data_IF_060439231386
#
_entry.id   IF_060439231386
#
_cell.length_a   1.000
_cell.length_b   1.000
_cell.length_c   1.000
_cell.angle_alpha   90.00
_cell.angle_beta   90.00
_cell.angle_gamma   90.00
#
_symmetry.space_group_name_H-M   'P 1'
#
loop_
_entity.id
_entity.type
_entity.pdbx_description
1 polymer ?
#
# COMPACT_ATOMS: atom_id res chain seq x y z
N UNK A 1 -2.38 -25.55 33.09
CA UNK A 1 -2.75 -26.85 31.99
C UNK A 1 -1.98 -25.75 30.94
N UNK A 2 -1.31 -26.39 30.34
CA UNK A 2 -0.72 -25.71 28.96
C UNK A 2 -1.37 -26.33 27.58
N UNK A 3 -2.07 -25.72 26.99
CA UNK A 3 -2.71 -26.49 25.66
C UNK A 3 -2.02 -25.44 24.52
N UNK A 4 -0.44 -26.83 24.29
CA UNK A 4 0.23 -26.36 22.97
C UNK A 4 -1.04 -26.56 21.64
N UNK A 5 -1.05 -25.05 21.35
CA UNK A 5 -1.90 -25.14 19.75
C UNK A 5 -0.88 -26.07 18.66
N UNK A 6 -0.36 -27.44 18.23
CA UNK A 6 -0.59 -27.08 17.11
C UNK A 6 -0.46 -26.80 15.63
N UNK A 7 -0.32 -25.55 14.81
CA UNK A 7 -0.51 -25.48 13.86
C UNK A 7 0.03 -26.19 12.85
N UNK A 8 -1.12 -27.23 12.56
CA UNK A 8 -0.37 -28.19 11.31
C UNK A 8 -0.33 -27.16 10.15
N UNK A 9 0.43 -27.45 9.20
CA UNK A 9 0.15 -27.05 7.93
C UNK A 9 -0.44 -27.51 7.13
N UNK A 10 -1.73 -26.11 6.65
CA UNK A 10 -2.59 -27.07 5.77
C UNK A 10 -1.87 -27.32 4.33
N UNK A 11 -3.03 -28.25 3.63
CA UNK A 11 -2.27 -28.53 2.58
C UNK A 11 -3.73 -27.88 2.01
N UNK A 12 -3.19 -27.05 0.76
CA UNK A 12 -3.36 -26.77 -0.40
C UNK A 12 -5.27 -27.16 -0.57
N UNK A 13 -6.18 -27.38 -0.57
CA UNK A 13 -7.50 -28.23 -0.92
C UNK A 13 -8.13 -27.19 -2.21
N UNK A 14 -7.72 -27.20 -3.41
CA UNK A 14 -8.79 -26.96 -4.70
C UNK A 14 -9.98 -27.57 -4.67
N UNK A 15 -10.94 -26.84 -4.35
CA UNK A 15 -12.43 -27.21 -4.04
C UNK A 15 -12.90 -26.23 -5.15
N UNK A 16 -13.20 -26.85 -6.47
CA UNK A 16 -13.81 -26.49 -7.39
C UNK A 16 -15.36 -27.35 -7.90
N UNK A 17 -16.48 -26.65 -7.29
CA UNK A 17 -17.69 -26.55 -7.71
C UNK A 17 -17.79 -26.37 -9.17
N UNK A 18 -17.98 -27.46 -10.57
CA UNK A 18 -18.36 -27.18 -11.26
C UNK A 18 -20.15 -26.75 -11.33
N UNK A 19 -20.71 -25.98 -11.63
CA UNK A 19 -21.33 -25.06 -11.50
C UNK A 19 -21.89 -25.35 -13.14
N UNK A 20 -23.21 -25.31 -13.41
CA UNK A 20 -24.20 -26.08 -14.40
C UNK A 20 -23.88 -25.60 -15.86
N UNK A 21 -24.13 -26.46 -16.86
CA UNK A 21 -24.57 -26.46 -18.38
C UNK A 21 -25.77 -25.50 -18.64
N UNK A 22 -25.63 -24.31 -18.84
CA UNK A 22 -26.57 -23.62 -20.08
C UNK A 22 -25.56 -23.21 -21.37
N UNK A 23 -26.54 -23.64 -22.57
CA UNK A 23 -26.16 -23.66 -23.78
C UNK A 23 -26.56 -21.84 -24.17
N UNK A 24 -25.48 -21.13 -24.58
CA UNK A 24 -25.05 -20.40 -25.11
C UNK A 24 -24.02 -19.24 -25.28
N UNK A 25 -23.55 -18.89 -25.94
CA UNK A 25 -21.92 -18.34 -26.51
C UNK A 25 -22.02 -17.27 -25.50
N UNK A 26 -20.80 -17.30 -24.51
CA UNK A 26 -20.31 -16.01 -23.57
C UNK A 26 -19.09 -16.60 -23.50
N UNK A 27 -17.79 -16.10 -23.73
CA UNK A 27 -16.44 -16.52 -23.77
C UNK A 27 -16.08 -17.07 -22.15
N UNK A 28 -16.29 -17.99 -21.85
CA UNK A 28 -15.82 -18.51 -20.19
C UNK A 28 -14.64 -18.52 -20.36
N UNK A 29 -13.98 -17.55 -19.33
CA UNK A 29 -12.80 -17.07 -18.82
C UNK A 29 -12.64 -18.33 -17.92
N UNK A 30 -11.98 -19.71 -18.08
CA UNK A 30 -11.70 -20.47 -17.09
C UNK A 30 -10.86 -19.88 -15.77
N UNK A 31 -10.97 -19.60 -14.72
CA UNK A 31 -10.42 -19.39 -13.52
C UNK A 31 -9.60 -20.29 -13.91
N UNK A 32 -8.05 -20.79 -13.94
CA UNK A 32 -7.23 -21.11 -13.08
C UNK A 32 -6.87 -21.09 -11.79
N UNK A 33 -7.09 -21.62 -11.28
CA UNK A 33 -6.52 -21.69 -9.83
C UNK A 33 -4.94 -22.02 -9.45
N UNK A 34 -4.52 -21.47 -10.49
CA UNK A 34 -2.77 -21.67 -10.72
C UNK A 34 -2.63 -20.31 -10.98
N UNK A 35 -0.84 -19.91 -11.26
CA UNK A 35 -0.62 -18.52 -11.79
C UNK A 35 -0.51 -18.66 -13.67
N UNK A 36 -0.85 -17.67 -13.86
CA UNK A 36 -0.75 -17.44 -15.61
C UNK A 36 0.74 -17.84 -16.05
N UNK A 37 0.78 -17.99 -17.74
CA UNK A 37 1.93 -17.82 -18.28
C UNK A 37 3.06 -16.80 -17.71
N UNK A 38 2.69 -16.19 -17.03
CA UNK A 38 3.55 -14.76 -16.61
C UNK A 38 3.76 -14.76 -15.05
N UNK A 39 3.34 -16.05 -14.44
CA UNK A 39 3.76 -16.11 -12.97
C UNK A 39 2.38 -15.20 -12.05
N UNK A 40 1.24 -14.96 -12.37
CA UNK A 40 0.67 -14.29 -11.75
C UNK A 40 -0.74 -15.14 -11.84
N UNK A 41 -0.90 -14.88 -10.20
CA UNK A 41 -2.17 -15.50 -9.54
C UNK A 41 -3.18 -14.58 -9.79
N UNK A 42 -4.90 -14.76 -10.70
CA UNK A 42 -5.66 -13.88 -10.75
C UNK A 42 -6.85 -14.22 -9.91
N UNK A 43 -7.16 -13.68 -9.05
CA UNK A 43 -8.73 -13.94 -8.31
C UNK A 43 -9.76 -12.80 -9.00
N UNK A 44 -11.37 -13.29 -8.74
CA UNK A 44 -12.11 -12.57 -9.75
C UNK A 44 -13.19 -12.14 -8.02
N UNK A 45 -13.87 -10.95 -8.15
CA UNK A 45 -15.22 -10.41 -7.65
C UNK A 45 -15.91 -9.93 -8.59
N UNK A 46 -17.30 -9.29 -8.45
CA UNK A 46 -18.18 -9.27 -9.41
C UNK A 46 -17.51 -7.81 -9.57
N UNK A 47 -18.00 -7.43 -10.92
CA UNK A 47 -16.73 -6.12 -11.85
C UNK A 47 -15.64 -5.43 -11.17
N UNK A 48 -14.78 -6.62 -10.52
CA UNK A 48 -13.41 -6.14 -10.59
C UNK A 48 -12.72 -7.76 -10.75
N UNK A 49 -11.47 -7.63 -10.99
CA UNK A 49 -10.85 -8.64 -10.97
C UNK A 49 -9.25 -8.27 -10.78
N UNK A 50 -8.39 -9.14 -10.08
CA UNK A 50 -6.96 -8.84 -9.88
C UNK A 50 -5.91 -9.71 -9.85
N UNK A 51 -4.53 -9.00 -10.21
CA UNK A 51 -3.61 -10.48 -10.42
C UNK A 51 -2.56 -10.09 -8.94
N UNK A 52 -1.90 -11.00 -8.58
CA UNK A 52 -0.98 -10.75 -7.39
C UNK A 52 -0.05 -12.24 -7.83
N UNK A 53 1.44 -11.72 -7.40
CA UNK A 53 2.71 -12.34 -7.29
C UNK A 53 2.98 -12.78 -6.04
N UNK A 54 3.73 -13.86 -5.66
CA UNK A 54 3.95 -14.60 -4.33
C UNK A 54 5.06 -13.54 -3.57
N UNK A 55 6.03 -13.06 -5.08
CA UNK A 55 6.94 -11.54 -4.13
C UNK A 55 6.59 -10.37 -3.58
N UNK A 56 6.72 -10.38 -2.29
CA UNK A 56 6.12 -9.34 -1.62
C UNK A 56 4.76 -9.39 -1.45
N UNK A 57 4.16 -10.64 -1.44
CA UNK A 57 2.62 -10.46 -1.70
C UNK A 57 1.72 -9.73 -2.83
N UNK A 58 2.40 -9.18 -3.62
CA UNK A 58 2.46 -7.87 -4.36
C UNK A 58 0.99 -8.19 -5.21
N UNK A 59 0.52 -7.33 -5.06
CA UNK A 59 -0.70 -6.64 -6.15
C UNK A 59 0.07 -6.14 -7.47
N UNK A 60 -0.30 -7.52 -8.88
CA UNK A 60 0.26 -6.59 -9.93
C UNK A 60 -0.17 -6.40 -10.81
N UNK A 61 -1.94 -5.97 -10.93
CA UNK A 61 -2.90 -5.58 -11.27
C UNK A 61 -4.22 -5.70 -11.47
N UNK A 62 -5.30 -4.61 -11.36
CA UNK A 62 -6.54 -4.06 -10.82
C UNK A 62 -7.24 -3.50 -11.92
N UNK A 63 -8.26 -4.64 -12.41
CA UNK A 63 -8.94 -4.16 -13.33
C UNK A 63 -10.34 -3.87 -13.14
N UNK A 64 -10.81 -2.17 -13.51
CA UNK A 64 -12.19 -1.71 -13.19
C UNK A 64 -12.18 -1.31 -14.70
N UNK A 65 -14.28 -1.76 -14.97
CA UNK A 65 -14.82 -0.67 -16.48
C UNK A 65 -15.15 0.60 -15.86
N UNK A 66 -14.42 1.36 -16.70
CA UNK A 66 -14.65 2.82 -16.57
C UNK A 66 -16.22 2.99 -17.28
N UNK A 67 -16.35 4.39 -16.84
CA UNK A 67 -17.83 4.93 -17.48
C UNK A 67 -18.11 4.79 -18.43
N UNK A 68 -17.39 4.64 -19.72
CA UNK A 68 -17.54 4.21 -20.99
C UNK A 68 -18.03 2.52 -20.89
N UNK A 69 -17.52 2.08 -20.06
CA UNK A 69 -17.41 0.26 -20.41
C UNK A 69 -15.63 -0.05 -20.95
N UNK A 70 -14.58 0.81 -20.90
CA UNK A 70 -13.33 0.16 -21.22
C UNK A 70 -12.58 -0.26 -19.68
N UNK A 71 -12.47 -1.41 -19.97
CA UNK A 71 -11.52 -1.70 -18.81
C UNK A 71 -9.87 -1.21 -18.60
N UNK A 72 -9.87 -0.98 -17.30
CA UNK A 72 -8.61 0.30 -17.20
C UNK A 72 -7.77 -0.75 -15.93
N UNK A 73 -6.58 -0.86 -16.43
CA UNK A 73 -5.62 -1.55 -15.34
C UNK A 73 -4.78 -0.42 -14.79
N UNK A 74 -5.30 -0.43 -13.15
CA UNK A 74 -5.01 0.96 -12.56
C UNK A 74 -4.31 1.14 -11.90
N UNK A 75 -3.67 -0.17 -11.55
CA UNK A 75 -1.76 0.14 -10.56
C UNK A 75 -0.39 -0.28 -11.33
N UNK A 76 0.42 0.30 -11.14
CA UNK A 76 1.41 0.01 -11.66
C UNK A 76 1.69 -1.03 -11.24
N UNK A 77 2.84 -1.81 -12.23
CA UNK A 77 3.24 -3.36 -11.68
C UNK A 77 4.43 -4.15 -13.13
N UNK A 78 4.19 -4.84 -13.14
CA UNK A 78 5.27 -5.91 -14.53
C UNK A 78 4.05 -6.51 -14.93
N UNK A 79 4.40 -6.68 -16.63
CA UNK A 79 3.89 -8.05 -17.20
C UNK A 79 4.02 -9.42 -16.81
N UNK A 80 5.36 -9.33 -16.35
CA UNK A 80 5.83 -10.67 -15.73
C UNK A 80 6.14 -10.81 -14.64
N UNK A 81 5.77 -11.61 -13.33
CA UNK A 81 6.21 -11.77 -12.09
C UNK A 81 7.68 -11.86 -11.94
N UNK A 82 8.22 -12.34 -12.72
CA UNK A 82 9.91 -12.76 -12.60
C UNK A 82 10.69 -11.65 -12.43
N UNK A 83 10.05 -9.97 -13.22
CA UNK A 83 10.79 -8.49 -12.82
C UNK A 83 10.36 -8.34 -11.31
N UNK A 84 9.33 -8.62 -10.86
CA UNK A 84 9.79 -8.18 -9.28
C UNK A 84 11.01 -8.81 -8.81
N UNK A 85 11.53 -10.03 -8.97
CA UNK A 85 12.92 -10.22 -8.38
C UNK A 85 14.02 -9.67 -8.81
N UNK A 86 14.39 -9.02 -9.62
CA UNK A 86 15.19 -8.41 -10.59
C UNK A 86 14.99 -7.23 -11.19
N UNK A 87 14.18 -6.33 -11.48
CA UNK A 87 14.20 -5.58 -11.85
C UNK A 87 14.77 -4.54 -10.92
N UNK A 88 15.67 -3.66 -11.89
CA UNK A 88 17.13 -2.83 -10.94
C UNK A 88 16.38 -1.34 -10.61
N UNK A 89 15.19 -0.95 -11.14
CA UNK A 89 14.30 0.16 -11.21
C UNK A 89 13.28 0.21 -9.88
N UNK A 90 12.84 -0.53 -9.91
CA UNK A 90 11.54 -0.82 -9.24
C UNK A 90 11.18 -2.45 -9.00
N UNK A 91 12.03 -3.22 -8.33
CA UNK A 91 11.36 -4.75 -8.13
C UNK A 91 10.43 -4.88 -6.98
N UNK A 92 9.51 -4.02 -6.56
CA UNK A 92 8.75 -4.32 -5.31
C UNK A 92 7.46 -3.65 -5.58
N UNK A 93 6.93 -3.39 -6.86
CA UNK A 93 5.65 -2.39 -6.86
C UNK A 93 4.62 -2.90 -6.18
N UNK A 94 3.59 -2.85 -5.49
CA UNK A 94 2.38 -3.33 -4.93
C UNK A 94 2.59 -3.95 -3.85
N UNK A 95 3.96 -4.51 -3.41
CA UNK A 95 4.08 -5.14 -2.18
C UNK A 95 3.67 -4.49 -0.98
N UNK A 96 4.24 -5.60 0.31
CA UNK A 96 3.64 -5.48 1.40
C UNK A 96 4.97 -5.14 2.33
N UNK A 97 5.34 -3.73 2.14
CA UNK A 97 6.84 -3.27 3.02
C UNK A 97 6.77 -3.55 4.24
N UNK A 98 7.82 -4.24 4.82
CA UNK A 98 7.75 -4.85 6.25
C UNK A 98 8.94 -5.43 6.65
N UNK A 99 9.19 -5.92 8.45
CA UNK A 99 8.46 -6.00 9.28
C UNK A 99 8.19 -4.02 9.89
N UNK A 100 8.56 -3.57 9.56
CA UNK A 100 8.14 -1.52 9.25
C UNK A 100 8.24 -1.32 8.48
N UNK A 101 7.37 -0.07 8.10
CA UNK A 101 6.94 0.48 6.86
C UNK A 101 7.71 1.55 7.21
N UNK A 102 7.76 2.52 6.13
CA UNK A 102 8.40 4.09 5.90
C UNK A 102 9.66 3.80 6.72
N UNK A 103 10.22 4.78 7.15
CA UNK A 103 11.59 5.33 7.92
C UNK A 103 11.12 4.80 9.45
N UNK A 104 12.80 4.08 9.73
CA UNK A 104 13.39 4.35 11.43
C UNK A 104 14.39 5.27 11.48
N UNK A 105 14.14 6.06 12.18
CA UNK A 105 15.39 7.05 12.04
C UNK A 105 16.78 7.01 12.71
N UNK A 106 17.61 7.09 11.87
CA UNK A 106 18.95 6.17 12.27
C UNK A 106 19.17 5.08 11.87
N UNK A 107 17.91 4.43 11.75
CA UNK A 107 18.40 2.90 11.71
C UNK A 107 18.19 2.66 13.24
N UNK A 108 17.54 3.24 14.21
CA UNK A 108 17.39 2.13 15.55
C UNK A 108 16.60 2.62 16.36
N UNK A 109 15.86 2.00 17.06
CA UNK A 109 15.34 2.06 18.39
C UNK A 109 15.12 1.45 19.67
N UNK A 110 14.20 1.87 20.50
CA UNK A 110 14.83 1.53 21.68
C UNK A 110 13.31 0.24 22.78
N UNK A 111 13.62 -1.11 22.72
CA UNK A 111 13.08 -1.77 23.18
C UNK A 111 13.22 -1.78 25.14
N UNK A 112 12.24 -1.48 26.02
CA UNK A 112 12.53 -2.03 27.15
C UNK A 112 14.22 -1.36 27.96
N UNK A 113 14.76 -0.15 27.30
CA UNK A 113 15.64 0.58 27.96
C UNK A 113 16.64 -0.12 26.77
N UNK A 114 16.31 -1.02 25.96
CA UNK A 114 17.67 -1.34 25.10
C UNK A 114 17.88 -1.25 23.79
N UNK A 115 18.79 -0.05 23.54
CA UNK A 115 19.37 0.01 21.75
C UNK A 115 19.22 -1.17 20.86
N UNK A 116 18.16 -1.03 19.91
CA UNK A 116 18.62 -1.73 19.03
C UNK A 116 18.86 -1.40 17.14
N UNK A 117 19.78 -1.87 16.32
CA UNK A 117 20.14 -1.30 15.42
C UNK A 117 19.90 -2.27 14.24
N UNK A 118 19.03 -1.61 12.99
CA UNK A 118 18.68 -2.39 11.70
C UNK A 118 19.29 -2.15 10.96
N UNK A 119 19.81 -2.37 9.70
CA UNK A 119 20.12 -2.04 8.84
C UNK A 119 19.49 -0.69 7.85
N UNK A 120 20.70 -0.23 7.20
CA UNK A 120 20.06 1.14 6.68
C UNK A 120 20.02 0.50 5.28
N UNK A 121 19.06 1.58 4.46
CA UNK A 121 18.85 1.33 2.89
C UNK A 121 18.77 2.44 2.49
N UNK A 122 18.38 3.84 3.39
CA UNK A 122 17.91 5.46 2.56
C UNK A 122 19.02 6.44 3.39
N UNK A 123 19.26 7.40 2.60
CA UNK A 123 19.66 8.40 2.42
C UNK A 123 21.86 8.33 2.78
N UNK A 124 21.85 7.49 1.71
CA UNK A 124 23.65 7.64 1.61
C UNK A 124 24.45 8.49 1.75
N UNK A 125 25.42 8.92 2.74
CA UNK A 125 26.45 9.62 3.00
C UNK A 125 27.64 9.25 2.85
N UNK A 126 28.67 10.13 2.98
CA UNK A 126 29.90 9.82 2.12
C UNK A 126 30.40 9.02 3.96
N UNK A 127 30.17 9.08 4.57
CA UNK A 127 30.56 7.93 5.60
C UNK A 127 29.58 6.75 5.83
N UNK A 128 28.27 6.67 5.28
CA UNK A 128 27.44 5.56 5.44
C UNK A 128 26.97 5.02 4.18
N UNK A 129 27.63 4.47 3.39
CA UNK A 129 27.45 4.48 1.96
C UNK A 129 25.96 3.59 1.85
N UNK A 130 25.85 2.88 2.57
CA UNK A 130 24.46 2.00 2.30
C UNK A 130 23.64 2.48 3.17
N UNK A 131 23.40 3.93 3.70
CA UNK A 131 22.24 4.78 4.35
C UNK A 131 22.57 4.84 5.80
N UNK A 132 21.41 6.30 6.21
CA UNK A 132 21.45 6.59 7.76
C UNK A 132 20.25 5.95 8.56
N UNK A 133 19.29 5.85 7.39
CA UNK A 133 17.89 5.71 7.63
C UNK A 133 17.75 3.99 7.51
N UNK A 134 16.56 3.63 7.82
CA UNK A 134 15.69 2.05 7.09
C UNK A 134 14.43 2.50 6.80
N UNK A 135 14.22 2.55 5.56
CA UNK A 135 13.05 2.28 4.95
C UNK A 135 12.65 0.82 4.26
N UNK A 136 11.28 1.15 4.65
CA UNK A 136 10.46 -0.32 4.77
C UNK A 136 11.12 -1.56 5.25
N UNK A 137 11.72 -1.89 6.34
CA UNK A 137 12.49 -2.71 7.19
C UNK A 137 13.68 -3.13 6.75
N UNK A 138 14.38 -2.49 5.12
CA UNK A 138 15.60 -2.19 5.20
C UNK A 138 15.79 -3.27 4.02
N UNK A 139 16.79 -3.91 3.36
CA UNK A 139 17.80 -4.17 2.11
C UNK A 139 16.86 -5.81 2.22
N UNK A 140 16.45 -6.22 3.21
CA UNK A 140 15.79 -7.54 2.92
C UNK A 140 14.26 -7.39 3.81
N UNK A 141 13.72 -5.97 3.39
CA UNK A 141 12.01 -6.06 3.89
C UNK A 141 11.25 -7.13 3.01
N UNK A 142 9.97 -6.91 3.38
CA UNK A 142 9.23 -7.85 3.15
C UNK A 142 8.30 -8.38 1.94
N UNK A 143 8.29 -6.82 1.28
CA UNK A 143 8.45 -6.48 -0.59
C UNK A 143 9.63 -6.99 -1.10
N UNK A 144 10.28 -7.17 -0.43
CA UNK A 144 12.11 -7.65 -1.25
C UNK A 144 11.95 -9.66 -1.07
N UNK A 145 11.01 -10.45 -1.04
CA UNK A 145 10.92 -11.13 -0.38
C UNK A 145 9.85 -12.19 -1.07
N UNK A 146 10.20 -13.86 -1.33
CA UNK A 146 8.86 -14.32 -1.74
C UNK A 146 8.34 -15.11 -0.59
N UNK A 147 6.87 -14.96 -0.83
CA UNK A 147 6.00 -15.37 0.26
C UNK A 147 5.38 -16.66 -0.35
N UNK A 148 5.33 -17.28 0.61
CA UNK A 148 4.24 -18.88 0.48
C UNK A 148 2.53 -18.19 0.07
N UNK A 149 2.47 -19.00 -1.16
CA UNK A 149 0.72 -19.11 -1.16
C UNK A 149 0.46 -20.12 -0.52
N UNK A 150 -0.69 -20.42 0.42
CA UNK A 150 -0.96 -20.65 1.36
C UNK A 150 -2.55 -21.39 1.03
N UNK A 151 -3.11 -19.79 0.32
CA UNK A 151 -4.83 -20.41 0.66
C UNK A 151 -5.00 -19.92 -0.57
N UNK A 152 -6.15 -20.11 -2.13
CA UNK A 152 -6.48 -19.61 -3.40
C UNK A 152 -7.96 -20.09 -3.62
N UNK A 153 -8.75 -19.49 -3.89
CA UNK A 153 -10.34 -19.65 -3.95
C UNK A 153 -10.60 -18.45 -5.35
N UNK A 154 -11.47 -18.69 -6.04
CA UNK A 154 -11.82 -17.73 -6.73
C UNK A 154 -11.87 -16.57 -6.76
N UNK A 155 -12.17 -15.39 -5.60
CA UNK A 155 -12.07 -14.09 -4.78
C UNK A 155 -10.75 -14.03 -3.63
N UNK A 156 -10.53 -14.81 -3.13
CA UNK A 156 -10.02 -14.60 -2.48
C UNK A 156 -8.01 -15.71 -2.94
N UNK A 157 -6.90 -14.67 -1.73
CA UNK A 157 -5.73 -15.01 -1.89
C UNK A 157 -5.03 -15.13 -0.66
N UNK A 158 -4.31 -15.71 0.12
CA UNK A 158 -3.57 -15.44 1.43
C UNK A 158 -1.83 -15.83 1.59
N UNK A 159 -1.13 -15.35 1.38
CA UNK A 159 0.23 -15.49 1.45
C UNK A 159 0.59 -15.27 3.06
N UNK A 160 1.88 -16.46 3.20
CA UNK A 160 2.91 -16.16 4.77
C UNK A 160 4.16 -16.22 4.11
N UNK A 161 4.48 -15.30 5.31
CA UNK A 161 6.31 -15.09 5.51
C UNK A 161 6.66 -15.59 6.89
N UNK A 162 7.30 -15.97 7.05
CA UNK A 162 8.47 -16.53 8.44
C UNK A 162 9.32 -15.09 7.91
N UNK A 163 9.27 -14.18 8.93
CA UNK A 163 10.59 -13.45 8.98
C UNK A 163 11.62 -13.97 10.57
N UNK A 164 12.48 -14.41 10.01
CA UNK A 164 13.55 -15.02 11.24
C UNK A 164 13.90 -14.12 12.44
N UNK A 165 14.15 -14.49 13.77
CA UNK A 165 15.14 -13.25 14.55
C UNK A 165 16.05 -13.14 13.93
N UNK A 166 16.77 -11.81 14.30
CA UNK A 166 17.71 -10.68 13.96
C UNK A 166 17.90 -10.59 12.25
N UNK A 167 16.83 -10.91 11.42
CA UNK A 167 16.69 -10.38 10.23
C UNK A 167 16.61 -9.02 10.41
N UNK A 168 17.53 -8.61 8.85
CA UNK A 168 17.68 -6.95 9.27
C UNK A 168 18.21 -5.94 10.15
N UNK A 169 18.34 -6.70 11.46
CA UNK A 169 18.49 -6.56 12.89
C UNK A 169 17.62 -6.21 14.00
N UNK A 170 16.48 -6.74 13.25
CA UNK A 170 15.02 -6.72 13.95
C UNK A 170 15.25 -7.68 15.07
N UNK A 171 14.84 -7.41 16.56
CA UNK A 171 14.62 -8.84 17.27
C UNK A 171 13.38 -9.22 17.03
N UNK A 172 13.32 -10.85 17.45
CA UNK A 172 12.11 -11.62 17.43
C UNK A 172 11.77 -12.24 15.93
N UNK A 173 11.23 -13.81 16.24
CA UNK A 173 10.51 -14.27 14.92
C UNK A 173 9.20 -13.72 14.73
N UNK A 174 9.30 -13.45 13.72
CA UNK A 174 7.67 -12.88 13.32
C UNK A 174 7.31 -13.88 11.94
N UNK A 175 5.54 -14.48 12.26
CA UNK A 175 5.14 -15.09 11.32
C UNK A 175 3.78 -14.21 10.62
N UNK A 176 3.48 -13.74 9.75
CA UNK A 176 2.90 -12.73 9.01
C UNK A 176 2.07 -13.75 7.41
N UNK A 177 0.80 -13.42 8.04
CA UNK A 177 0.00 -13.95 6.81
C UNK A 177 -1.01 -12.51 6.21
N UNK A 178 -1.33 -12.42 4.92
CA UNK A 178 -1.65 -11.04 3.82
C UNK A 178 -2.88 -11.91 3.54
N UNK A 179 -4.23 -11.30 3.43
CA UNK A 179 -5.42 -11.74 2.81
C UNK A 179 -5.68 -10.89 1.88
N UNK A 180 -5.76 -11.17 0.63
CA UNK A 180 -6.87 -10.18 -0.47
C UNK A 180 -8.00 -10.68 -0.41
N UNK A 181 -8.86 -10.11 -0.71
CA UNK A 181 -10.29 -10.60 -0.70
C UNK A 181 -11.13 -9.71 -1.94
N UNK A 182 -11.86 -10.19 -2.97
CA UNK A 182 -13.03 -9.37 -3.91
C UNK A 182 -14.08 -9.45 -3.40
N UNK A 183 -14.35 -8.73 -3.22
CA UNK A 183 -16.53 -8.71 -3.56
C UNK A 183 -16.45 -7.94 -4.28
N UNK A 184 -17.82 -7.40 -4.70
CA UNK A 184 -18.78 -6.63 -6.35
C UNK A 184 -18.11 -4.72 -5.88
N UNK A 185 -16.94 -4.90 -6.60
CA UNK A 185 -16.33 -3.77 -6.85
C UNK A 185 -15.54 -3.12 -4.87
N UNK A 186 -15.09 -3.95 -4.72
CA UNK A 186 -14.56 -4.47 -3.08
C UNK A 186 -13.17 -4.82 -3.52
N UNK A 187 -11.81 -4.33 -2.70
CA UNK A 187 -11.11 -5.09 -2.41
C UNK A 187 -10.77 -4.61 -0.79
N UNK A 188 -11.02 -5.96 -0.10
CA UNK A 188 -10.43 -5.99 1.17
C UNK A 188 -9.67 -6.98 1.52
N UNK A 189 -8.59 -6.45 2.31
CA UNK A 189 -7.12 -7.03 2.85
C UNK A 189 -7.35 -6.93 4.44
N UNK A 190 -6.47 -7.93 4.99
CA UNK A 190 -6.02 -8.57 6.33
C UNK A 190 -4.75 -8.61 6.05
N UNK A 191 -3.48 -8.21 7.06
CA UNK A 191 -2.70 -8.08 7.57
C UNK A 191 -2.67 -8.34 8.56
N UNK A 192 -1.80 -9.72 8.86
CA UNK A 192 -1.61 -10.02 11.04
C UNK A 192 0.07 -10.36 10.46
N UNK A 193 0.34 -9.72 12.08
CA UNK A 193 1.99 -10.44 11.91
C UNK A 193 2.29 -10.84 13.93
N UNK A 194 2.46 -11.87 13.85
CA UNK A 194 2.51 -12.57 15.63
C UNK A 194 3.78 -12.50 15.87
N UNK A 195 4.56 -11.68 16.32
CA UNK A 195 5.80 -11.84 17.24
C UNK A 195 6.10 -13.45 17.86
N UNK A 196 6.80 -14.30 18.00
CA UNK A 196 6.43 -15.25 18.56
C UNK A 196 7.71 -15.91 19.45
N UNK A 197 8.80 -14.37 19.62
CA UNK A 197 9.91 -15.03 20.58
C UNK A 197 10.15 -13.49 21.46
N UNK A 198 10.57 -12.70 20.66
CA UNK A 198 10.59 -11.09 21.24
C UNK A 198 9.76 -10.38 20.67
N UNK A 199 10.26 -9.32 21.96
CA UNK A 199 8.94 -7.84 21.71
C UNK A 199 10.28 -7.41 20.34
N UNK A 200 9.35 -6.75 19.57
CA UNK A 200 9.42 -6.39 18.10
C UNK A 200 9.02 -5.29 17.72
N UNK A 201 9.22 -4.15 16.93
CA UNK A 201 8.56 -3.15 15.64
C UNK A 201 7.52 -3.68 14.62
N UNK A 202 6.61 -3.60 14.75
CA UNK A 202 5.58 -4.13 13.34
C UNK A 202 4.93 -2.49 13.18
N UNK A 203 4.61 -2.27 11.62
CA UNK A 203 3.92 -1.57 11.22
C UNK A 203 4.12 -2.24 9.98
N UNK A 204 3.18 -2.38 9.34
CA UNK A 204 2.99 -2.94 8.05
C UNK A 204 2.06 -1.85 6.93
N UNK A 205 1.87 -2.02 5.80
CA UNK A 205 1.35 -1.05 4.81
C UNK A 205 0.91 -2.03 3.44
N UNK A 206 0.36 -1.33 2.60
CA UNK A 206 0.48 -1.48 1.57
C UNK A 206 0.33 -0.62 0.28
N UNK A 207 1.75 -0.82 -0.75
CA UNK A 207 2.62 0.37 -1.41
C UNK A 207 1.98 0.08 -2.52
N UNK A 208 0.74 -0.14 -2.48
CA UNK A 208 0.08 0.13 -4.77
C UNK A 208 0.33 1.50 -5.20
N UNK A 209 0.85 1.69 -5.89
CA UNK A 209 1.00 2.78 -7.12
C UNK A 209 -0.35 2.77 -8.49
N UNK A 210 -1.17 3.77 -7.81
CA UNK A 210 -2.60 4.29 -8.60
C UNK A 210 -2.38 4.93 -9.88
N UNK A 211 -3.46 4.66 -10.59
CA UNK A 211 -3.36 5.60 -11.96
C UNK A 211 -5.07 5.16 -12.48
N UNK A 212 -6.43 5.80 -12.07
CA UNK A 212 -7.48 5.74 -12.52
C UNK A 212 -7.67 5.69 -13.53
N UNK A 213 -6.70 6.17 -14.57
CA UNK A 213 -7.44 6.19 -15.90
C UNK A 213 -6.42 5.47 -16.88
N UNK A 214 -5.69 4.25 -15.86
CA UNK A 214 -5.03 3.30 -16.17
C UNK A 214 -3.85 3.75 -17.15
N UNK A 215 -3.03 4.67 -16.81
CA UNK A 215 -2.27 5.41 -17.67
C UNK A 215 -2.52 5.70 -18.99
N UNK A 216 -3.96 5.80 -19.57
CA UNK A 216 -4.42 5.86 -20.29
C UNK A 216 -5.04 7.16 -20.86
N UNK A 217 -4.78 8.41 -20.37
CA UNK A 217 -5.74 9.45 -20.76
C UNK A 217 -4.55 10.17 -21.58
N UNK A 218 -5.43 10.81 -22.51
CA UNK A 218 -4.64 11.39 -23.64
C UNK A 218 -4.06 12.95 -23.40
N UNK A 219 -5.06 13.54 -22.13
CA UNK A 219 -4.83 14.62 -22.07
C UNK A 219 -3.85 14.70 -20.69
N UNK A 220 -2.92 14.15 -20.53
CA UNK A 220 -2.38 13.79 -19.21
C UNK A 220 -1.98 12.56 -18.86
N UNK A 221 -0.26 12.96 -18.92
CA UNK A 221 0.53 11.29 -18.11
C UNK A 221 0.64 11.15 -16.82
N UNK A 222 0.21 12.06 -15.53
CA UNK A 222 0.39 12.03 -14.48
C UNK A 222 -1.42 12.04 -14.07
N UNK A 223 -0.70 11.50 -12.40
CA UNK A 223 -2.05 11.74 -11.71
C UNK A 223 -2.49 12.49 -11.34
N UNK A 224 -1.73 14.11 -11.08
CA UNK A 224 -1.74 15.20 -10.50
C UNK A 224 -3.15 15.68 -11.19
N UNK A 225 -4.23 14.94 -11.92
CA UNK A 225 -5.51 15.40 -12.43
C UNK A 225 -6.27 15.23 -11.56
N UNK A 226 -5.72 13.70 -10.62
CA UNK A 226 -6.63 12.86 -10.26
C UNK A 226 -7.39 14.16 -8.51
N UNK A 227 -8.44 14.23 -8.32
CA UNK A 227 -9.00 14.58 -7.20
C UNK A 227 -8.71 13.42 -6.09
N UNK A 228 -7.95 14.57 -4.64
CA UNK A 228 -7.88 13.19 -3.60
C UNK A 228 -8.93 14.22 -2.58
N UNK A 229 -9.34 13.39 -1.47
CA UNK A 229 -10.11 14.19 -0.51
C UNK A 229 -9.71 13.15 1.09
N UNK A 230 -9.30 13.87 1.82
CA UNK A 230 -8.48 13.06 3.14
C UNK A 230 -9.60 13.66 4.42
N UNK A 231 -11.06 13.37 4.51
CA UNK A 231 -11.50 14.29 5.38
C UNK A 231 -11.39 14.00 7.10
N UNK A 232 -10.48 13.29 7.43
CA UNK A 232 -10.01 13.15 8.69
C UNK A 232 -8.28 13.85 9.17
N UNK A 233 -8.22 14.27 7.64
CA UNK A 233 -6.46 14.72 7.87
C UNK A 233 -6.23 15.67 8.15
N UNK A 234 -6.81 16.58 9.29
CA UNK A 234 -6.37 17.69 9.96
C UNK A 234 -4.83 18.15 10.28
N UNK A 235 -4.19 16.89 10.30
CA UNK A 235 -2.68 17.02 11.11
C UNK A 235 -2.11 15.75 10.04
N UNK A 236 -1.04 16.05 10.12
CA UNK A 236 0.28 15.30 9.77
C UNK A 236 1.48 15.08 10.19
N UNK A 237 1.92 14.33 10.47
CA UNK A 237 3.60 13.87 11.11
C UNK A 237 4.72 15.01 10.46
N UNK A 238 5.27 15.75 10.69
CA UNK A 238 6.81 16.79 10.04
C UNK A 238 7.71 15.70 9.83
N UNK A 239 8.36 16.08 8.89
CA UNK A 239 9.33 15.44 8.68
C UNK A 239 10.73 16.37 8.57
N UNK A 240 11.56 16.06 8.64
CA UNK A 240 13.29 16.90 7.98
C UNK A 240 13.26 16.64 6.47
N UNK A 241 14.41 17.58 6.00
CA UNK A 241 14.50 17.39 4.67
C UNK A 241 15.00 16.00 4.00
N UNK A 242 15.32 15.00 4.91
CA UNK A 242 15.65 13.66 4.23
C UNK A 242 14.48 12.52 4.53
N UNK A 243 13.07 13.47 4.96
CA UNK A 243 11.62 12.92 5.37
C UNK A 243 11.95 11.87 6.07
N UNK A 244 13.06 11.86 7.44
CA UNK A 244 12.25 11.09 8.60
C UNK A 244 11.82 12.32 9.79
N UNK A 245 10.64 11.75 10.63
CA UNK A 245 10.22 12.40 11.52
C UNK A 245 11.17 13.19 12.79
N UNK A 246 10.59 14.55 12.53
CA UNK A 246 11.19 15.49 13.66
C UNK A 246 10.63 15.27 15.15
N UNK A 247 9.50 14.38 15.15
CA UNK A 247 8.53 14.72 16.43
C UNK A 247 7.74 15.69 16.21
N UNK A 248 7.68 16.56 15.65
CA UNK A 248 6.70 17.40 15.42
C UNK A 248 5.24 17.19 14.51
N UNK A 249 4.10 17.63 15.28
CA UNK A 249 2.80 17.65 14.37
C UNK A 249 1.81 18.38 13.96
N UNK A 250 1.84 18.55 12.45
CA UNK A 250 1.61 19.92 11.77
C UNK A 250 0.72 20.21 11.48
N UNK A 251 -0.04 20.96 11.36
CA UNK A 251 -1.71 21.30 11.04
C UNK A 251 -1.80 21.50 9.85
N UNK A 252 -2.66 21.29 9.27
CA UNK A 252 -3.25 21.11 7.82
C UNK A 252 -3.56 22.21 7.84
N UNK A 253 -3.18 23.40 7.42
CA UNK A 253 -4.22 24.80 7.75
C UNK A 253 -5.22 25.05 5.71
N UNK A 254 -6.19 25.55 6.67
CA UNK A 254 -7.11 25.21 5.66
C UNK A 254 -6.83 26.30 4.13
N UNK A 255 -6.65 25.93 2.94
CA UNK A 255 -5.85 26.83 1.70
C UNK A 255 -4.46 26.31 1.34
N UNK A 256 -3.31 25.33 2.24
CA UNK A 256 -2.61 25.47 1.99
C UNK A 256 -2.28 23.89 1.04
N UNK A 257 -1.17 23.83 0.48
CA UNK A 257 -0.86 22.44 -0.44
C UNK A 257 -1.29 21.28 0.41
N UNK A 258 -1.07 21.47 1.16
CA UNK A 258 -1.29 19.92 2.24
C UNK A 258 -2.85 20.05 2.93
N UNK A 259 -3.73 20.92 2.08
CA UNK A 259 -5.11 20.91 3.01
C UNK A 259 -5.85 19.91 2.07
N UNK A 260 -6.13 18.56 2.00
CA UNK A 260 -6.85 17.83 1.55
C UNK A 260 -8.33 17.12 2.17
N UNK A 261 -8.14 18.14 3.24
CA UNK A 261 -9.45 17.15 4.13
C UNK A 261 -10.45 18.30 4.56
N UNK A 262 -10.04 19.68 4.05
CA UNK A 262 -11.02 20.49 4.53
C UNK A 262 -12.54 20.19 2.97
N UNK A 263 -11.65 20.19 1.87
CA UNK A 263 -12.60 20.14 0.57
C UNK A 263 -11.87 19.09 -0.25
N UNK A 264 -12.40 18.16 -1.32
CA UNK A 264 -11.58 17.44 -2.41
C UNK A 264 -10.93 18.65 -3.25
N UNK A 265 -9.73 18.41 -3.31
CA UNK A 265 -9.01 19.23 -4.80
C UNK A 265 -8.01 18.16 -5.55
N UNK A 266 -8.01 19.01 -6.90
CA UNK A 266 -7.09 18.04 -7.82
C UNK A 266 -5.30 17.55 -7.21
N UNK A 267 -4.49 16.94 -6.88
CA UNK A 267 -3.30 16.36 -6.58
C UNK A 267 -2.38 17.63 -6.56
N UNK A 268 -2.70 18.32 -8.45
CA UNK A 268 -1.46 19.22 -8.54
C UNK A 268 -1.97 20.79 -8.57
N UNK A 269 -3.45 20.79 -7.88
CA UNK A 269 -3.82 22.26 -7.99
C UNK A 269 -3.01 22.89 -7.12
N UNK A 270 -2.02 23.23 -6.19
CA UNK A 270 -0.54 23.33 -5.45
C UNK A 270 0.60 23.29 -6.00
N UNK A 271 1.12 22.70 -7.12
CA UNK A 271 2.05 22.63 -7.68
C UNK A 271 3.19 23.69 -8.10
N UNK A 272 2.70 24.79 -8.68
CA UNK A 272 2.86 26.27 -8.83
C UNK A 272 2.96 26.67 -7.43
N UNK A 273 2.89 26.31 -6.59
CA UNK A 273 2.92 27.06 -5.36
C UNK A 273 4.29 26.84 -4.61
N UNK A 274 4.81 28.06 -4.22
CA UNK A 274 6.43 28.02 -3.64
C UNK A 274 6.38 27.27 -2.65
N UNK A 275 5.89 27.10 -1.57
CA UNK A 275 5.38 25.26 -0.28
C UNK A 275 5.60 24.08 -0.74
N UNK A 276 5.41 23.63 -2.38
CA UNK A 276 5.90 22.90 -2.32
C UNK A 276 7.02 22.33 -2.71
N UNK A 277 8.07 23.39 -2.35
CA UNK A 277 9.49 23.16 -2.78
C UNK A 277 9.89 22.75 -1.30
N UNK A 278 10.40 21.24 -1.53
CA UNK A 278 10.72 21.05 0.31
C UNK A 278 9.38 19.95 0.67
N UNK A 279 8.42 19.92 0.10
CA UNK A 279 7.10 19.46 0.71
C UNK A 279 7.55 17.80 0.15
N UNK A 280 8.39 17.40 -0.20
CA UNK A 280 8.50 15.97 -0.55
C UNK A 280 9.92 15.50 0.08
N UNK A 281 10.89 16.18 0.56
CA UNK A 281 12.05 16.49 1.06
C UNK A 281 13.07 17.34 0.28
N UNK A 282 14.37 17.32 0.57
CA UNK A 282 15.49 18.43 -0.12
C UNK A 282 15.31 18.63 -1.66
N UNK A 283 14.99 19.86 -1.90
CA UNK A 283 14.83 20.01 -3.42
C UNK A 283 13.37 19.56 -4.37
N UNK A 284 12.50 18.72 -3.30
CA UNK A 284 11.26 17.99 -4.01
C UNK A 284 10.14 18.69 -3.96
N UNK A 285 9.43 18.60 -5.00
CA UNK A 285 8.35 19.31 -5.31
C UNK A 285 7.25 17.97 -5.63
N UNK A 286 6.20 17.98 -4.44
CA UNK A 286 5.50 16.80 -4.65
C UNK A 286 4.73 16.31 -3.33
N UNK A 287 4.53 15.22 -3.38
CA UNK A 287 3.58 14.77 -1.89
C UNK A 287 4.64 13.54 -1.33
N UNK A 288 4.93 13.61 -0.16
CA UNK A 288 5.78 12.44 0.14
C UNK A 288 5.21 12.41 1.71
N UNK A 289 4.45 12.17 2.19
CA UNK A 289 3.52 12.85 3.23
C UNK A 289 2.92 11.87 4.16
N UNK A 290 2.95 11.89 5.80
CA UNK A 290 1.90 10.98 6.01
C UNK A 290 0.66 11.68 7.09
N UNK A 291 -0.24 11.73 6.14
CA UNK A 291 -1.23 12.42 6.85
C UNK A 291 -2.22 11.49 8.38
N UNK A 292 -2.06 11.98 9.49
CA UNK A 292 -2.94 11.88 10.73
C UNK A 292 -4.25 11.74 10.53
N UNK A 293 -5.19 10.00 10.81
CA UNK A 293 -6.53 9.96 10.67
C UNK A 293 -6.81 11.19 11.77
N UNK A 294 -6.56 11.82 12.66
CA UNK A 294 -7.54 12.12 14.07
C UNK A 294 -8.34 12.96 14.66
N UNK A 295 -9.13 13.25 12.98
CA UNK A 295 -10.55 13.89 13.27
C UNK A 295 -11.61 12.69 13.38
N UNK A 296 -11.03 11.06 13.03
CA UNK A 296 -12.02 10.43 13.31
C UNK A 296 -12.48 10.13 14.78
N UNK A 297 -13.64 10.09 15.35
CA UNK A 297 -13.98 10.25 16.76
C UNK A 297 -13.63 8.66 17.26
N UNK A 298 -13.00 8.22 17.99
CA UNK A 298 -11.92 6.99 18.75
C UNK A 298 -12.85 6.10 18.96
N UNK A 299 -14.28 6.24 18.91
CA UNK A 299 -14.94 4.94 18.73
C UNK A 299 -15.10 4.65 17.59
N UNK A 300 -14.99 4.98 16.57
CA UNK A 300 -14.86 4.44 14.78
C UNK A 300 -13.74 3.81 14.79
N UNK A 301 -12.35 3.43 15.17
CA UNK A 301 -11.58 2.46 15.27
C UNK A 301 -12.14 1.07 14.99
N UNK A 302 -13.26 0.99 16.09
CA UNK A 302 -13.59 -0.96 16.57
C UNK A 302 -14.78 -0.79 14.78
N UNK A 303 -15.17 -0.39 14.49
CA UNK A 303 -16.24 0.08 13.68
C UNK A 303 -15.92 0.35 11.67
N UNK A 304 -14.68 0.68 12.02
CA UNK A 304 -13.84 1.26 10.73
C UNK A 304 -14.51 1.29 9.27
N UNK A 305 -15.07 0.25 9.30
CA UNK A 305 -15.70 -0.21 7.98
C UNK A 305 -16.84 0.30 7.52
N UNK A 306 -17.40 0.87 8.70
CA UNK A 306 -18.89 1.27 8.50
C UNK A 306 -19.18 2.91 9.14
N UNK A 307 -17.87 3.36 8.71
CA UNK A 307 -17.69 4.90 9.03
C UNK A 307 -18.48 5.30 7.84
N UNK A 308 -18.50 6.25 8.24
CA UNK A 308 -19.46 7.52 7.12
C UNK A 308 -19.03 8.05 6.17
N UNK A 309 -17.39 8.33 6.17
CA UNK A 309 -16.80 8.72 4.70
C UNK A 309 -15.50 7.86 5.12
N UNK A 310 -14.65 7.46 4.11
CA UNK A 310 -13.46 7.06 3.94
C UNK A 310 -12.15 7.77 4.85
N UNK A 311 -10.89 7.04 4.88
CA UNK A 311 -9.92 7.54 5.16
C UNK A 311 -9.30 8.71 4.27
N UNK A 312 -9.39 7.98 2.87
CA UNK A 312 -9.14 8.52 1.67
C UNK A 312 -10.06 8.56 0.61
N UNK A 313 -9.80 9.71 -0.41
CA UNK A 313 -10.84 9.21 -1.61
C UNK A 313 -9.73 9.23 -2.77
N UNK A 314 -10.23 9.38 -3.70
CA UNK A 314 -9.63 9.41 -5.08
C UNK A 314 -10.11 9.27 -6.13
N UNK A 315 -10.44 10.36 -6.72
CA UNK A 315 -11.71 10.46 -8.19
C UNK A 315 -10.51 10.82 -9.54
N UNK A 316 -10.82 10.37 -10.58
CA UNK A 316 -10.54 10.67 -11.62
C UNK A 316 -11.94 11.12 -12.25
N UNK A 317 -11.82 12.06 -12.94
CA UNK A 317 -13.31 12.78 -13.82
C UNK A 317 -12.88 12.03 -15.02
N UNK A 318 -12.12 11.72 -15.53
CA UNK A 318 -11.67 11.22 -16.86
C UNK A 318 -12.79 9.65 -17.45
N UNK A 319 -11.89 8.89 -16.30
CA UNK A 319 -12.57 7.80 -16.38
C UNK A 319 -13.81 7.31 -15.57
N UNK A 320 -14.08 8.82 -14.78
CA UNK A 320 -15.29 8.74 -13.40
C UNK A 320 -15.16 7.05 -12.53
N UNK A 321 -13.76 6.35 -12.59
CA UNK A 321 -13.51 6.06 -11.32
C UNK A 321 -13.00 6.37 -10.01
N UNK A 322 -14.08 6.18 -9.60
CA UNK A 322 -13.51 6.61 -7.42
C UNK A 322 -12.69 5.44 -6.89
N UNK A 323 -11.89 5.19 -6.21
CA UNK A 323 -11.76 4.81 -5.13
C UNK A 323 -11.92 5.27 -3.70
N UNK A 324 -12.72 4.61 -2.67
CA UNK A 324 -12.57 5.00 -1.08
C UNK A 324 -12.29 3.80 -0.35
N UNK A 325 -10.99 4.59 0.74
CA UNK A 325 -10.28 3.70 1.63
C UNK A 325 -10.86 3.89 2.72
N UNK A 326 -11.31 2.53 3.34
CA UNK A 326 -11.54 2.31 5.07
C UNK A 326 -10.42 1.80 5.43
N UNK A 327 -9.79 1.65 6.45
CA UNK A 327 -8.70 0.89 7.13
C UNK A 327 -8.83 1.54 8.85
N UNK A 328 -8.75 0.19 9.74
CA UNK A 328 -8.45 0.44 10.92
C UNK A 328 -7.41 1.36 11.35
N UNK A 329 -6.50 1.95 10.47
CA UNK A 329 -4.96 2.58 10.66
C UNK A 329 -5.29 4.40 10.75
N UNK A 330 -4.44 4.63 11.80
CA UNK A 330 -4.59 5.88 12.12
C UNK A 330 -3.97 6.94 11.36
N UNK A 331 -3.17 6.42 10.18
CA UNK A 331 -2.37 7.59 9.13
C UNK A 331 -2.71 6.76 7.91
N UNK A 332 -2.25 7.26 7.05
CA UNK A 332 -2.19 6.97 5.44
C UNK A 332 -0.83 8.22 4.87
N UNK A 333 0.01 7.10 4.19
CA UNK A 333 1.35 7.94 3.51
C UNK A 333 0.41 8.30 2.20
N UNK A 334 0.87 9.28 2.01
CA UNK A 334 0.59 9.97 0.72
C UNK A 334 1.93 9.86 -0.29
N UNK A 335 2.38 9.59 -1.29
CA UNK A 335 3.58 9.48 -2.23
C UNK A 335 2.54 9.72 -3.35
N UNK A 336 3.36 10.85 -4.14
CA UNK A 336 2.87 11.47 -5.60
C UNK A 336 3.73 10.75 -6.93
N UNK A 337 4.15 9.80 -6.25
CA UNK A 337 5.18 9.35 -7.55
C UNK A 337 6.33 10.66 -8.00
N UNK A 338 6.81 11.11 -6.96
CA UNK A 338 7.76 12.46 -7.44
C UNK A 338 8.85 11.63 -7.94
N UNK A 339 9.32 10.41 -7.65
CA UNK A 339 10.85 9.93 -7.85
C UNK A 339 11.04 9.30 -9.18
N UNK A 340 9.11 8.80 -10.01
CA UNK A 340 9.47 8.32 -11.01
C UNK A 340 9.97 9.24 -11.92
N UNK A 341 10.40 9.26 -13.21
CA UNK A 341 11.12 10.87 -14.54
C UNK A 341 11.18 9.50 -15.52
N UNK A 342 10.06 8.58 -15.99
CA UNK A 342 9.88 7.97 -17.51
C UNK A 342 10.72 7.39 -17.59
N UNK A 343 11.55 6.02 -16.84
CA UNK A 343 12.15 4.70 -16.98
C UNK A 343 11.39 3.66 -16.79
N UNK A 344 10.73 3.68 -16.00
CA UNK A 344 10.00 2.75 -16.22
C UNK A 344 8.77 2.55 -16.79
N UNK A 345 9.12 0.75 -17.93
CA UNK A 345 7.82 1.25 -18.64
C UNK A 345 6.76 0.52 -18.02
N UNK A 346 5.38 1.13 -18.64
CA UNK A 346 4.22 0.78 -18.54
C UNK A 346 3.56 -1.05 -18.95
N UNK A 347 2.99 -1.97 -18.05
CA UNK A 347 2.40 -3.10 -18.86
C UNK A 347 1.74 -2.97 -20.12
N UNK A 348 1.69 -3.80 -20.98
CA UNK A 348 1.24 -4.14 -21.73
C UNK A 348 -0.50 -3.75 -21.70
N UNK A 349 -0.95 -3.83 -20.29
CA UNK A 349 -2.32 -3.59 -20.58
C UNK A 349 -2.50 -2.02 -20.11
N UNK A 350 -1.50 -0.91 -20.07
CA UNK A 350 -1.57 -0.15 -19.89
C UNK A 350 -1.14 1.28 -20.76
N UNK A 351 -1.34 2.18 -20.94
CA UNK A 351 -0.73 3.30 -21.84
C UNK A 351 -1.60 3.96 -22.96
N UNK A 352 -1.16 4.95 -23.79
CA UNK A 352 -1.49 4.32 -25.21
C UNK A 352 -0.63 3.94 -26.02
N UNK A 353 -0.35 3.68 -27.48
CA UNK A 353 0.57 3.54 -28.18
C UNK A 353 1.72 4.90 -28.18
N UNK A 354 1.69 5.78 -27.91
CA UNK A 354 2.67 6.94 -27.62
C UNK A 354 3.32 7.30 -26.12
N UNK A 355 1.98 6.66 -25.22
CA UNK A 355 2.33 6.85 -23.99
C UNK A 355 3.02 5.68 -23.48
N UNK A 356 4.14 5.31 -22.93
CA UNK A 356 4.68 3.73 -22.51
C UNK A 356 5.94 3.67 -21.28
N UNK A 357 5.80 4.56 -20.57
CA UNK A 357 6.48 4.51 -19.51
C UNK A 357 5.61 5.95 -18.28
N UNK A 358 6.03 5.47 -16.98
CA UNK A 358 5.35 5.87 -15.65
C UNK A 358 6.70 7.32 -15.62
N UNK A 359 6.25 8.75 -16.16
CA UNK A 359 6.58 9.51 -15.93
C UNK A 359 6.60 10.05 -14.89
N UNK A 360 7.57 11.09 -13.81
CA UNK A 360 7.15 11.28 -13.08
C UNK A 360 6.09 12.14 -12.49
N UNK A 361 5.19 11.91 -11.47
CA UNK A 361 3.76 11.65 -10.50
C UNK A 361 2.58 11.06 -11.68
N UNK A 362 3.37 10.30 -12.45
CA UNK A 362 2.27 8.95 -13.03
C UNK A 362 1.37 8.46 -12.42
N UNK A 363 1.45 8.72 -11.16
CA UNK A 363 0.84 7.59 -10.17
C UNK A 363 0.24 8.00 -8.52
N UNK A 364 0.18 8.06 -8.10
CA UNK A 364 -0.23 8.51 -6.47
C UNK A 364 -0.37 6.24 -5.27
N UNK A 365 0.76 7.00 -4.65
CA UNK A 365 0.29 5.71 -3.42
C UNK A 365 -0.34 5.92 -2.20
N UNK A 366 -1.44 5.30 -1.87
CA UNK A 366 -2.16 5.51 -1.12
C UNK A 366 -1.81 4.17 0.38
N UNK A 367 -1.21 4.33 1.34
CA UNK A 367 -0.64 3.78 2.35
C UNK A 367 -1.72 3.55 4.02
N UNK A 368 -2.16 2.84 4.07
CA UNK A 368 -3.09 2.62 5.40
C UNK A 368 -1.96 2.00 5.98
N UNK A 369 -1.47 3.19 7.10
CA UNK A 369 -0.55 2.42 8.19
C UNK A 369 -0.17 3.28 9.42
N UNK A 370 0.25 3.18 10.33
CA UNK A 370 0.32 3.86 11.25
C UNK A 370 1.31 5.32 11.36
N UNK A 371 1.50 6.47 12.35
CA UNK A 371 2.11 7.17 12.33
C UNK A 371 3.78 6.66 12.44
N UNK A 372 4.35 7.06 10.90
CA UNK A 372 5.89 7.15 10.82
C UNK A 372 6.65 7.42 11.98
N UNK A 373 7.64 6.36 11.96
CA UNK A 373 8.82 6.20 13.24
C UNK A 373 8.10 6.53 14.52
N UNK A 374 6.76 6.24 14.66
CA UNK A 374 5.91 6.56 16.54
C UNK A 374 7.14 5.55 17.12
N UNK A 375 7.59 4.34 16.77
CA UNK A 375 8.66 3.69 17.57
C UNK A 375 9.56 4.63 18.49
N UNK A 376 10.38 5.49 17.86
CA UNK A 376 11.09 6.23 18.36
C UNK A 376 10.48 7.94 18.97
N UNK A 377 8.61 7.82 18.81
CA UNK A 377 8.12 8.71 19.49
C UNK A 377 7.48 8.80 20.22
N UNK A 378 7.84 7.77 21.69
CA UNK A 378 6.40 7.03 22.74
C UNK A 378 5.70 7.89 23.70
N UNK A 379 6.02 9.48 23.17
CA UNK A 379 5.11 10.47 23.82
C UNK A 379 3.84 10.48 22.65
N UNK A 380 3.37 9.41 21.59
CA UNK A 380 2.64 10.14 20.68
C UNK A 380 1.91 8.85 21.51
N UNK A 381 2.15 8.02 22.33
CA UNK A 381 1.74 6.91 22.51
C UNK A 381 0.52 5.90 21.77
N UNK A 382 2.05 5.58 20.67
CA UNK A 382 1.54 4.48 19.80
C UNK A 382 2.01 2.87 20.07
N UNK A 383 1.21 1.91 19.18
CA UNK A 383 1.70 1.30 20.09
C UNK A 383 2.08 0.49 19.14
N UNK A 384 3.47 0.29 18.33
CA UNK A 384 3.89 -0.22 17.04
C UNK A 384 5.16 -1.32 18.01
N UNK A 385 5.44 -1.88 18.98
CA UNK A 385 6.28 -2.74 19.84
C UNK A 385 5.21 -4.05 19.85
N UNK A 386 5.20 -5.37 19.18
CA UNK A 386 4.23 -6.65 19.76
C UNK A 386 5.64 -7.83 20.35
N UNK A 387 4.57 -8.22 20.89
CA UNK A 387 5.33 -9.56 21.40
C UNK A 387 4.49 -10.42 21.70
N UNK A 388 5.19 -11.70 22.24
CA UNK A 388 4.77 -12.94 22.52
C UNK A 388 4.04 -12.97 23.67
N UNK A 389 3.81 -12.06 24.30
CA UNK A 389 3.46 -11.45 25.82
C UNK A 389 1.72 -11.15 25.87
N UNK A 390 1.71 -10.28 24.25
CA UNK A 390 0.46 -9.61 24.37
C UNK A 390 -0.81 -10.08 24.15
N UNK A 391 -2.06 -9.85 24.72
CA UNK A 391 -3.00 -10.88 24.34
C UNK A 391 -4.01 -10.73 22.96
N UNK A 392 -3.31 -9.53 21.61
CA UNK A 392 -3.69 -9.99 20.76
C UNK A 392 -2.32 -10.02 19.62
N UNK A 393 -2.42 -9.81 18.56
CA UNK A 393 -1.45 -9.74 17.35
C UNK A 393 -1.41 -8.69 16.33
N UNK A 394 -0.54 -8.51 15.78
CA UNK A 394 -0.61 -6.82 15.02
C UNK A 394 -1.68 -7.42 13.76
N UNK A 395 -2.48 -6.50 13.44
CA UNK A 395 -3.57 -6.19 12.50
C UNK A 395 -3.82 -5.29 11.83
N UNK A 396 -3.88 -5.03 10.34
CA UNK A 396 -3.93 -4.07 9.77
C UNK A 396 -5.01 -4.52 8.94
N UNK A 397 -6.32 -4.00 9.30
CA UNK A 397 -7.35 -4.11 7.69
C UNK A 397 -7.74 -3.06 7.33
N UNK A 398 -7.81 -3.17 5.66
CA UNK A 398 -8.51 -1.93 4.75
C UNK A 398 -9.98 -3.03 3.91
N UNK A 399 -10.41 -1.74 3.55
CA UNK A 399 -11.49 -2.24 2.27
C UNK A 399 -11.14 -1.00 1.63
N UNK A 400 -11.06 -1.12 -0.09
CA UNK A 400 -10.64 -0.42 -1.39
C UNK A 400 -12.52 -0.58 -1.84
N UNK A 401 -12.98 0.61 -1.77
CA UNK A 401 -13.85 0.19 -2.28
C UNK A 401 -14.40 1.66 -3.54
N UNK A 402 -14.75 0.18 -4.82
CA UNK A 402 -14.43 1.65 -5.86
C UNK A 402 -16.08 1.67 -6.08
N UNK A 403 -16.15 2.83 -7.15
CA UNK A 403 -17.67 3.11 -7.92
C UNK A 403 -17.39 3.89 -8.96
N UNK A 404 -18.61 4.15 -9.87
CA UNK A 404 -18.42 5.13 -11.35
C UNK A 404 -19.21 6.17 -10.92
N UNK A 405 -18.19 7.59 -10.56
CA UNK A 405 -19.25 8.70 -10.88
C UNK A 405 -19.42 9.13 -12.07
N UNK A 406 -20.49 9.73 -12.55
CA UNK A 406 -21.07 10.43 -13.70
C UNK A 406 -20.20 11.54 -13.48
N UNK A 407 -19.85 12.26 -14.82
CA UNK A 407 -19.67 13.21 -14.98
C UNK A 407 -20.82 14.27 -14.34
N UNK A 408 -20.44 15.24 -12.98
CA UNK A 408 -21.62 16.24 -12.43
C UNK A 408 -22.11 16.84 -14.16
N UNK A 409 -22.95 16.65 -14.25
CA UNK A 409 -23.49 17.24 -15.08
C UNK A 409 -23.23 19.32 -15.08
N UNK A 410 -22.18 19.75 -15.97
CA UNK A 410 -22.13 20.95 -15.42
C UNK A 410 -22.69 21.99 -15.75
#
# INVERSE_FOLDING_TARGET
MYSILMITAAAVFALCRASHYMPNGDSSHECSLGPDSNGKYTIQGPNIRASFVPYGASISNLYINDTHGIERDIVAGWDNASYYSIDRQHPHFGGVPGRYANRIKNSSFVIDGKKWSVQPNENPTVDHPDGVDTLHGGPNGWDWRNWTLVSLSENSITFTLTDSDGNGGFPGKVISYVTYTLGNMTWDFKMTALSTTNKTPIMLSSHTYWNLDGFANNETTTALNHTLWLPYAGQRVGTDTILVPTGDIIVNKQGDANDFWSTPKQMGADMASPIMLGNCGYGCTGYDTCFINNLRNLSLTENWSSNLLPVAQIQSSWSGIQLDVFTNQDAIQIYSCNGQNGSVTLKSTQGTPDERFIQQYGCIVLEPQDWIDGINHPNWGRKQIWGPEDDDIYTLEASYRFSLISKMAT
#
